data_IF_504948958372
#
_entry.id   IF_504948958372
#
_cell.length_a   1.000
_cell.length_b   1.000
_cell.length_c   1.000
_cell.angle_alpha   90.00
_cell.angle_beta   90.00
_cell.angle_gamma   90.00
#
_symmetry.space_group_name_H-M   'P 1'
#
loop_
_entity.id
_entity.type
_entity.pdbx_description
1 polymer ?
#
# COMPACT_ATOMS: atom_id res chain seq x y z
N UNK A 1 76.61 5.37 22.50
CA UNK A 1 75.44 5.55 21.33
C UNK A 1 74.44 3.96 21.67
N UNK A 2 73.13 4.01 22.49
CA UNK A 2 72.32 3.51 22.64
C UNK A 2 71.23 3.67 21.71
N UNK A 3 71.13 3.43 20.28
CA UNK A 3 70.11 3.12 19.60
C UNK A 3 68.81 2.81 20.19
N UNK A 4 67.59 3.73 20.94
CA UNK A 4 66.56 4.17 20.56
C UNK A 4 65.13 3.53 19.68
N UNK A 5 64.83 1.81 19.58
CA UNK A 5 63.86 1.48 18.92
C UNK A 5 62.53 2.01 19.47
N UNK A 6 61.99 3.08 18.48
CA UNK A 6 60.53 3.44 19.06
C UNK A 6 59.88 2.42 17.99
N UNK A 7 59.07 1.74 18.83
CA UNK A 7 58.10 0.72 18.28
C UNK A 7 56.76 1.75 18.07
N UNK A 8 56.18 2.12 16.85
CA UNK A 8 55.23 2.58 16.79
C UNK A 8 53.66 1.18 16.62
N UNK A 9 52.96 1.20 18.09
CA UNK A 9 51.55 0.24 17.66
C UNK A 9 50.43 1.07 17.56
N UNK A 10 50.43 0.76 15.81
CA UNK A 10 49.10 1.02 14.78
C UNK A 10 47.90 0.26 15.62
N UNK A 11 47.37 0.90 16.49
CA UNK A 11 46.02 0.96 17.07
C UNK A 11 45.20 0.88 15.45
N UNK A 12 44.88 -0.43 15.22
CA UNK A 12 43.48 -0.38 14.48
C UNK A 12 42.58 -0.36 15.18
N UNK A 13 41.84 0.99 15.12
CA UNK A 13 40.48 0.72 15.21
C UNK A 13 39.66 0.33 14.46
N UNK A 14 39.12 -1.10 14.81
CA UNK A 14 38.30 -1.60 14.19
C UNK A 14 36.69 -1.34 14.50
N UNK A 15 36.40 -0.53 13.85
CA UNK A 15 34.97 0.02 14.14
C UNK A 15 34.06 -0.70 13.45
N UNK A 16 33.68 -1.80 14.76
CA UNK A 16 32.88 -3.22 14.75
C UNK A 16 31.90 -2.26 14.03
N UNK A 17 30.72 -1.99 12.92
CA UNK A 17 29.69 -1.32 12.81
C UNK A 17 28.71 -2.56 13.47
N UNK A 18 27.62 -2.21 14.17
CA UNK A 18 26.62 -2.57 14.86
C UNK A 18 25.73 -3.50 13.74
N UNK A 19 25.26 -4.74 13.65
CA UNK A 19 24.89 -5.33 12.73
C UNK A 19 23.47 -4.46 12.27
N UNK A 20 22.88 -4.90 11.07
CA UNK A 20 21.17 -4.77 11.05
C UNK A 20 20.34 -4.44 11.76
N UNK A 21 20.34 -5.70 11.96
CA UNK A 21 19.51 -6.54 13.56
C UNK A 21 19.55 -6.00 14.72
N UNK A 22 20.70 -5.62 15.07
CA UNK A 22 21.26 -4.70 15.98
C UNK A 22 20.60 -3.32 16.41
N UNK A 23 20.64 -2.36 15.34
CA UNK A 23 20.30 -1.30 15.16
C UNK A 23 18.44 -1.07 14.63
N UNK A 24 17.84 -2.07 13.80
CA UNK A 24 16.54 -2.44 13.56
C UNK A 24 15.90 -2.36 15.30
N UNK A 25 16.54 -3.45 16.25
CA UNK A 25 16.10 -3.82 17.09
C UNK A 25 16.09 -2.89 18.18
N UNK A 26 17.56 -2.11 18.52
CA UNK A 26 17.63 -0.29 18.58
C UNK A 26 15.87 0.55 18.52
N UNK A 27 15.82 1.03 17.18
CA UNK A 27 14.97 1.53 16.58
C UNK A 27 13.30 0.59 16.90
N UNK A 28 13.16 -0.28 16.63
CA UNK A 28 11.98 -0.52 17.68
C UNK A 28 11.79 -0.63 19.04
N UNK A 29 12.79 -0.45 20.14
CA UNK A 29 12.98 -0.38 21.37
C UNK A 29 12.67 1.27 21.67
N UNK A 30 12.60 1.84 20.67
CA UNK A 30 12.49 2.92 21.07
C UNK A 30 11.13 3.80 20.81
N UNK A 31 10.36 2.97 20.15
CA UNK A 31 8.82 3.14 20.02
C UNK A 31 7.51 2.51 20.85
N UNK A 32 6.62 3.31 20.94
CA UNK A 32 5.80 2.78 21.48
C UNK A 32 4.80 1.65 20.72
N UNK A 33 5.19 1.18 19.68
CA UNK A 33 4.72 0.41 18.65
C UNK A 33 4.33 -0.67 19.28
N UNK A 34 3.21 -1.06 19.23
CA UNK A 34 2.54 -2.28 20.30
C UNK A 34 3.11 -3.79 19.53
N UNK A 35 3.50 -3.73 18.66
CA UNK A 35 3.48 -5.52 17.36
C UNK A 35 4.07 -4.63 16.26
N UNK A 36 4.95 -5.20 15.68
CA UNK A 36 5.19 -4.94 14.46
C UNK A 36 5.66 -6.10 13.85
N UNK A 37 5.45 -6.31 12.49
CA UNK A 37 6.80 -6.74 11.71
C UNK A 37 7.59 -6.20 10.63
N UNK A 38 8.70 -6.50 10.23
CA UNK A 38 9.52 -5.88 9.33
C UNK A 38 9.77 -6.68 8.60
N UNK A 39 10.51 -6.72 7.34
CA UNK A 39 11.22 -7.69 6.73
C UNK A 39 11.78 -7.18 5.57
N UNK A 40 13.07 -7.27 5.15
CA UNK A 40 14.01 -6.64 4.16
C UNK A 40 14.06 -8.51 2.61
N UNK A 41 13.47 -8.12 1.61
CA UNK A 41 13.64 -8.72 0.65
C UNK A 41 14.49 -8.79 -0.80
N UNK A 42 15.76 -9.49 -0.17
CA UNK A 42 16.81 -9.31 -1.46
C UNK A 42 16.08 -9.84 -2.86
N UNK A 43 16.75 -9.39 -4.20
CA UNK A 43 16.17 -10.04 -5.04
C UNK A 43 16.84 -11.36 -5.13
N UNK A 44 18.06 -11.98 -5.09
CA UNK A 44 18.23 -13.20 -5.43
C UNK A 44 17.68 -14.14 -3.84
N UNK A 45 16.24 -14.05 -2.99
CA UNK A 45 15.42 -14.45 -2.57
C UNK A 45 16.08 -14.85 -0.95
N UNK A 46 16.42 -14.19 -0.83
CA UNK A 46 17.10 -13.86 0.58
C UNK A 46 16.22 -12.93 1.46
N UNK A 47 14.96 -13.45 2.73
CA UNK A 47 14.54 -13.05 3.46
C UNK A 47 14.73 -12.84 4.94
N UNK A 48 15.10 -11.66 5.35
CA UNK A 48 14.94 -11.33 6.70
C UNK A 48 13.99 -10.68 7.49
N UNK A 49 13.20 -11.28 8.44
CA UNK A 49 12.22 -10.67 9.35
C UNK A 49 12.64 -10.37 10.95
N UNK A 50 12.38 -9.03 11.21
CA UNK A 50 12.19 -8.32 12.50
C UNK A 50 10.71 -8.43 12.99
N UNK A 51 10.73 -8.86 14.46
CA UNK A 51 9.08 -8.84 14.66
C UNK A 51 9.40 -8.25 16.47
N UNK A 52 8.23 -7.42 17.00
CA UNK A 52 8.34 -7.26 18.06
C UNK A 52 7.08 -7.11 18.88
N UNK A 53 6.40 -7.67 19.76
CA UNK A 53 5.16 -7.90 20.42
C UNK A 53 4.22 -8.96 20.50
N UNK A 54 3.26 -8.48 20.93
CA UNK A 54 2.39 -10.21 20.90
C UNK A 54 1.52 -10.29 19.57
N UNK A 55 0.98 -11.49 19.41
CA UNK A 55 0.13 -11.29 18.06
C UNK A 55 -0.84 -10.91 17.90
N UNK A 56 -1.65 -11.48 19.52
CA UNK A 56 -2.94 -10.91 20.12
C UNK A 56 -2.72 -10.44 21.48
N UNK A 57 -4.06 -9.48 22.20
CA UNK A 57 -3.53 -8.99 23.12
C UNK A 57 -4.19 -9.87 24.45
N UNK A 58 -5.33 -10.88 24.19
CA UNK A 58 -5.60 -11.43 25.02
C UNK A 58 -4.52 -13.10 25.08
N UNK A 59 -3.69 -13.18 24.32
CA UNK A 59 -2.55 -14.21 24.33
C UNK A 59 -0.90 -13.99 24.38
N UNK A 60 -0.17 -14.67 24.82
CA UNK A 60 1.25 -14.32 25.05
C UNK A 60 2.17 -14.61 24.06
N UNK A 61 1.57 -14.78 22.64
CA UNK A 61 1.99 -15.40 21.61
C UNK A 61 3.17 -14.17 21.09
N UNK A 62 3.91 -14.08 20.39
CA UNK A 62 4.87 -13.68 19.92
C UNK A 62 4.67 -13.13 19.01
N UNK A 63 4.39 -12.24 18.03
CA UNK A 63 4.24 -11.89 16.56
C UNK A 63 5.48 -12.38 15.64
N UNK A 64 5.12 -12.62 14.66
CA UNK A 64 5.96 -13.30 13.52
C UNK A 64 5.48 -13.30 12.05
N UNK A 65 6.21 -13.52 11.24
CA UNK A 65 6.15 -13.05 9.50
C UNK A 65 4.86 -13.90 8.95
N UNK A 66 4.71 -14.97 9.62
CA UNK A 66 3.36 -16.08 9.41
C UNK A 66 2.32 -15.03 10.07
N UNK A 67 1.93 -14.36 10.84
CA UNK A 67 0.66 -13.74 11.40
C UNK A 67 -0.17 -13.13 10.07
N UNK A 68 -1.32 -13.10 10.62
CA UNK A 68 -1.85 -12.52 9.61
C UNK A 68 -2.64 -11.08 9.89
N UNK A 69 -2.10 -9.78 8.26
CA UNK A 69 -2.86 -8.61 8.80
C UNK A 69 -4.04 -8.15 8.07
N UNK A 70 -4.73 -6.99 8.28
CA UNK A 70 -5.00 -6.53 7.51
C UNK A 70 -4.62 -5.71 6.21
N UNK A 71 -4.55 -5.80 5.37
CA UNK A 71 -3.02 -5.17 4.57
C UNK A 71 -3.83 -3.48 3.97
N UNK A 72 -5.54 -3.52 3.98
CA UNK A 72 -6.03 -2.56 3.57
C UNK A 72 -5.11 -2.01 2.03
N UNK A 73 -4.84 -0.77 1.91
CA UNK A 73 -4.97 -0.54 0.47
C UNK A 73 -3.53 -1.00 -0.58
N UNK A 74 -2.89 -1.97 0.31
CA UNK A 74 -1.85 -2.81 -0.14
C UNK A 74 -2.94 -4.02 -0.95
N UNK A 75 -3.40 -3.94 -0.77
CA UNK A 75 -4.65 -5.04 -2.11
C UNK A 75 -4.71 -4.39 -3.03
N UNK A 76 -4.21 -3.23 -3.50
CA UNK A 76 -4.74 -2.51 -4.66
C UNK A 76 -3.48 -3.11 -5.69
N UNK A 77 -2.63 -3.85 -5.08
CA UNK A 77 -1.20 -3.77 -6.30
C UNK A 77 -1.56 -5.29 -6.69
N UNK A 78 -2.29 -6.26 -6.34
CA UNK A 78 -2.82 -7.14 -6.68
C UNK A 78 -4.06 -7.47 -7.42
N UNK A 79 -4.88 -6.07 -7.09
CA UNK A 79 -5.82 -6.06 -7.94
C UNK A 79 -5.48 -5.18 -9.44
N UNK A 80 -4.41 -4.66 -9.65
CA UNK A 80 -3.63 -3.54 -10.97
C UNK A 80 -3.05 -5.59 -11.39
N UNK A 81 -2.45 -6.19 -10.71
CA UNK A 81 -1.54 -7.41 -11.57
C UNK A 81 -2.90 -7.89 -12.09
N UNK A 82 -4.71 -8.33 -11.21
CA UNK A 82 -4.99 -8.78 -11.96
C UNK A 82 -6.15 -8.28 -12.92
N UNK A 83 -5.76 -7.22 -12.95
CA UNK A 83 -6.53 -6.42 -14.44
C UNK A 83 -5.57 -6.75 -15.58
N UNK A 84 -4.49 -6.34 -15.05
CA UNK A 84 -3.45 -6.20 -16.30
C UNK A 84 -3.06 -7.82 -17.02
N UNK A 85 -3.62 -8.75 -15.90
CA UNK A 85 -3.49 -10.12 -16.70
C UNK A 85 -4.91 -10.03 -17.92
N UNK A 86 -5.75 -9.87 -17.86
CA UNK A 86 -6.79 -9.53 -18.73
C UNK A 86 -6.43 -8.55 -19.74
N UNK A 87 -5.76 -8.07 -19.79
CA UNK A 87 -4.58 -6.98 -20.98
C UNK A 87 -3.82 -7.53 -21.42
N UNK A 88 -2.89 -8.38 -20.94
CA UNK A 88 -2.08 -9.35 -21.63
C UNK A 88 -2.78 -10.60 -22.13
N UNK A 89 -3.91 -11.28 -22.00
CA UNK A 89 -4.63 -12.20 -22.27
C UNK A 89 -5.57 -11.16 -23.47
N UNK A 90 -5.72 -10.13 -23.75
CA UNK A 90 -6.62 -9.52 -25.07
C UNK A 90 -7.80 -9.02 -24.31
N UNK A 91 -8.42 -9.26 -22.97
CA UNK A 91 -9.96 -9.39 -22.70
C UNK A 91 -10.40 -7.89 -22.72
N UNK A 92 -9.25 -7.35 -22.41
CA UNK A 92 -9.34 -5.97 -22.59
C UNK A 92 -8.57 -5.13 -22.49
N UNK A 93 -8.33 -3.71 -22.91
CA UNK A 93 -7.37 -2.91 -23.57
C UNK A 93 -7.21 -1.36 -22.17
N UNK A 94 -5.90 -0.64 -22.02
CA UNK A 94 -6.23 0.36 -20.95
C UNK A 94 -6.94 1.28 -20.81
N UNK A 95 -7.33 1.57 -22.70
CA UNK A 95 -7.75 2.93 -22.92
C UNK A 95 -9.39 2.67 -23.65
N UNK A 96 -9.33 1.93 -23.82
CA UNK A 96 -11.36 1.15 -24.53
C UNK A 96 -12.36 1.76 -23.07
N UNK A 97 -13.57 2.13 -23.60
CA UNK A 97 -14.10 2.69 -22.90
C UNK A 97 -15.14 1.43 -22.00
N UNK A 98 -15.25 1.73 -20.78
CA UNK A 98 -15.77 0.55 -19.75
C UNK A 98 -17.29 1.30 -19.98
N UNK A 99 -18.17 1.71 -20.58
CA UNK A 99 -19.62 2.12 -20.55
C UNK A 99 -20.35 0.69 -20.68
N UNK A 100 -19.47 -0.64 -21.49
CA UNK A 100 -20.45 -1.54 -22.33
C UNK A 100 -20.44 -2.43 -21.00
N UNK A 101 -19.03 -2.50 -19.94
CA UNK A 101 -18.93 -2.94 -18.85
C UNK A 101 -19.73 -2.18 -17.81
N UNK A 102 -20.13 -1.00 -17.35
CA UNK A 102 -20.33 -0.23 -16.45
C UNK A 102 -21.09 0.93 -16.73
N UNK A 103 -22.45 1.02 -17.87
CA UNK A 103 -22.78 2.03 -18.23
C UNK A 103 -23.32 3.42 -17.54
N UNK A 104 -23.30 2.81 -15.98
CA UNK A 104 -23.68 3.73 -14.89
C UNK A 104 -22.66 4.29 -14.51
N UNK A 105 -21.44 3.56 -14.33
CA UNK A 105 -19.92 4.40 -13.50
C UNK A 105 -19.55 5.57 -15.01
N UNK A 106 -19.67 5.40 -15.57
CA UNK A 106 -19.43 6.94 -16.74
C UNK A 106 -20.14 8.14 -16.40
N UNK A 107 -21.67 7.36 -16.36
CA UNK A 107 -23.04 8.28 -16.00
C UNK A 107 -22.89 8.92 -14.81
N UNK A 108 -21.75 8.50 -14.05
CA UNK A 108 -21.93 9.23 -12.73
C UNK A 108 -21.69 10.85 -12.45
N UNK A 109 -22.91 11.73 -12.33
CA UNK A 109 -22.82 12.98 -12.63
C UNK A 109 -21.40 13.57 -11.44
N UNK A 110 -21.03 14.99 -11.69
CA UNK A 110 -20.00 15.48 -11.23
C UNK A 110 -20.28 16.76 -10.42
N UNK A 111 -19.51 16.56 -9.49
CA UNK A 111 -19.72 17.74 -8.15
C UNK A 111 -18.11 18.13 -8.29
N UNK A 112 -18.24 19.63 -9.01
CA UNK A 112 -17.45 20.46 -9.36
C UNK A 112 -16.54 21.38 -7.93
N UNK A 113 -15.34 21.64 -8.16
CA UNK A 113 -14.93 22.18 -7.31
C UNK A 113 -15.39 23.78 -6.51
N UNK A 114 -16.92 24.11 -7.33
CA UNK A 114 -18.01 25.34 -6.83
C UNK A 114 -18.84 24.48 -6.40
N UNK A 115 -19.02 23.10 -6.08
CA UNK A 115 -20.08 22.77 -5.85
C UNK A 115 -21.30 22.49 -6.77
N UNK A 116 -20.85 23.23 -8.02
CA UNK A 116 -22.24 22.42 -8.97
C UNK A 116 -21.94 20.89 -9.37
N UNK A 117 -23.67 20.79 -9.96
CA UNK A 117 -23.60 19.35 -10.31
C UNK A 117 -23.51 19.56 -11.57
N UNK A 118 -22.65 18.85 -12.54
CA UNK A 118 -22.08 18.81 -13.67
C UNK A 118 -22.02 16.90 -14.43
N UNK A 119 -23.12 17.06 -15.60
CA UNK A 119 -23.03 15.89 -16.46
C UNK A 119 -21.88 15.25 -16.65
N UNK A 120 -20.89 14.06 -17.03
CA UNK A 120 -19.86 13.66 -17.50
C UNK A 120 -19.73 14.33 -18.63
N UNK A 121 -18.85 14.17 -19.37
CA UNK A 121 -18.55 13.86 -21.31
C UNK A 121 -17.59 12.80 -21.55
N UNK A 122 -16.70 12.56 -20.73
CA UNK A 122 -15.74 11.94 -21.01
C UNK A 122 -15.56 10.28 -20.28
N UNK A 123 -15.84 9.49 -20.90
CA UNK A 123 -16.00 8.20 -20.86
C UNK A 123 -14.70 7.65 -19.51
N UNK A 124 -14.99 6.73 -18.80
CA UNK A 124 -13.96 6.13 -17.80
C UNK A 124 -13.38 5.01 -18.86
N UNK A 125 -12.30 5.00 -18.49
CA UNK A 125 -11.17 3.91 -19.20
C UNK A 125 -10.64 3.15 -17.59
N UNK A 126 -9.79 2.00 -18.39
CA UNK A 126 -9.51 0.76 -16.94
C UNK A 126 -7.77 1.82 -16.13
N UNK A 127 -6.93 2.42 -17.34
CA UNK A 127 -6.38 3.32 -17.28
C UNK A 127 -6.77 4.28 -16.54
N UNK A 128 -7.41 5.29 -16.34
CA UNK A 128 -7.75 6.23 -15.71
C UNK A 128 -8.45 5.39 -13.97
N UNK A 129 -8.63 4.26 -13.85
CA UNK A 129 -9.48 3.48 -12.53
C UNK A 129 -7.66 3.10 -11.92
N UNK A 130 -6.90 2.58 -12.81
CA UNK A 130 -5.10 2.35 -12.54
C UNK A 130 -4.65 3.52 -11.76
N UNK A 131 -5.15 4.24 -12.14
CA UNK A 131 -3.83 6.12 -12.34
C UNK A 131 -4.65 6.90 -11.25
N UNK A 132 -6.00 6.00 -10.79
CA UNK A 132 -6.94 7.09 -9.90
C UNK A 132 -7.42 8.61 -10.71
N UNK A 133 -7.43 8.42 -11.62
CA UNK A 133 -7.83 10.09 -12.39
C UNK A 133 -9.31 9.70 -13.21
N UNK A 134 -10.14 9.04 -12.36
CA UNK A 134 -11.32 9.07 -12.83
C UNK A 134 -12.59 9.38 -12.11
N UNK A 135 -11.83 10.67 -11.05
CA UNK A 135 -12.78 11.42 -10.37
C UNK A 135 -13.06 10.44 -8.91
N UNK A 136 -13.08 9.51 -8.62
CA UNK A 136 -13.53 9.30 -7.82
C UNK A 136 -12.88 9.24 -6.78
N UNK A 137 -13.45 9.88 -5.43
CA UNK A 137 -12.23 10.07 -4.37
C UNK A 137 -12.69 9.06 -3.41
N UNK A 138 -12.04 9.31 -2.03
CA UNK A 138 -12.94 8.86 -0.72
C UNK A 138 -12.98 9.55 0.26
N UNK A 139 -13.78 10.03 1.32
CA UNK A 139 -14.21 10.63 2.48
C UNK A 139 -12.93 11.75 2.60
N UNK A 140 -12.25 10.88 3.20
CA UNK A 140 -10.75 11.74 3.60
C UNK A 140 -10.11 12.19 2.39
N UNK A 141 -10.46 12.11 1.53
CA UNK A 141 -9.33 12.18 0.20
C UNK A 141 -9.43 13.84 -0.47
N UNK A 142 -11.30 14.36 0.12
CA UNK A 142 -11.99 15.45 -0.45
C UNK A 142 -12.64 15.80 0.80
N UNK A 143 -12.14 17.55 1.04
CA UNK A 143 -13.35 17.99 1.55
C UNK A 143 -14.85 18.27 1.67
N UNK A 144 -15.00 17.98 0.22
CA UNK A 144 -16.69 17.84 0.19
C UNK A 144 -16.83 16.24 0.09
N UNK A 145 -16.27 15.23 0.35
CA UNK A 145 -16.81 14.27 0.25
C UNK A 145 -16.70 13.71 1.87
N UNK A 146 -15.61 14.77 2.71
CA UNK A 146 -15.83 14.49 3.99
C UNK A 146 -16.78 14.98 4.42
N UNK A 147 -17.37 16.40 4.06
CA UNK A 147 -18.80 16.79 4.43
C UNK A 147 -19.89 16.44 3.47
N UNK A 148 -19.64 15.13 3.00
CA UNK A 148 -20.63 14.60 2.06
C UNK A 148 -22.01 14.84 2.28
N UNK A 149 -22.32 14.10 4.00
CA UNK A 149 -23.39 13.64 4.39
C UNK A 149 -24.53 15.49 4.52
N UNK A 150 -23.82 16.41 4.93
CA UNK A 150 -24.59 17.80 4.95
C UNK A 150 -24.59 18.40 3.84
N UNK A 151 -23.62 18.44 2.70
CA UNK A 151 -23.44 18.37 1.79
C UNK A 151 -25.00 18.43 0.57
N UNK A 152 -24.38 17.23 0.44
CA UNK A 152 -25.27 16.04 -0.68
C UNK A 152 -27.00 16.65 -0.54
N UNK A 153 -27.52 17.27 1.23
CA UNK A 153 -29.04 18.05 1.44
C UNK A 153 -28.96 19.47 0.64
N UNK A 154 -27.84 20.06 1.13
CA UNK A 154 -27.49 21.11 0.60
C UNK A 154 -27.88 21.54 -0.92
N UNK A 155 -27.14 20.84 -1.74
CA UNK A 155 -27.26 21.12 -3.36
C UNK A 155 -28.01 20.31 -3.79
N UNK A 156 -29.24 19.79 -2.86
CA UNK A 156 -30.25 18.64 -3.59
C UNK A 156 -29.62 17.27 -4.20
N UNK A 157 -28.77 16.36 -3.99
CA UNK A 157 -28.84 15.57 -4.56
C UNK A 157 -29.41 14.22 -4.17
N UNK A 158 -29.88 13.88 -5.20
CA UNK A 158 -31.32 12.75 -4.94
C UNK A 158 -30.76 11.08 -5.46
N UNK A 159 -29.51 10.73 -6.22
CA UNK A 159 -28.21 10.03 -6.45
C UNK A 159 -28.26 9.07 -5.33
N UNK A 160 -28.48 7.54 -5.49
CA UNK A 160 -27.82 6.98 -4.31
C UNK A 160 -26.13 6.43 -4.48
N UNK A 161 -25.96 7.51 -4.97
CA UNK A 161 -24.04 7.09 -5.16
C UNK A 161 -23.23 8.60 -5.00
N UNK A 162 -22.15 8.63 -4.42
CA UNK A 162 -21.46 9.66 -4.40
C UNK A 162 -21.29 10.33 -5.81
N UNK A 163 -20.67 11.51 -6.09
CA UNK A 163 -20.89 12.02 -7.49
C UNK A 163 -19.04 11.71 -7.61
N UNK A 164 -18.70 11.70 -8.85
CA UNK A 164 -16.97 12.22 -8.85
C UNK A 164 -16.50 13.73 -8.79
N UNK A 165 -15.50 13.55 -8.53
CA UNK A 165 -14.95 14.90 -8.36
C UNK A 165 -14.43 15.93 -9.55
N UNK A 166 -14.14 15.08 -10.61
CA UNK A 166 -13.90 15.83 -12.11
C UNK A 166 -13.99 14.83 -13.17
N UNK A 167 -13.80 15.59 -14.20
CA UNK A 167 -13.86 14.63 -15.64
C UNK A 167 -12.57 13.30 -15.52
N UNK A 168 -13.03 12.48 -15.94
CA UNK A 168 -11.93 11.67 -16.45
C UNK A 168 -11.04 11.84 -17.08
N UNK A 169 -9.33 11.59 -16.58
CA UNK A 169 -8.05 11.63 -17.27
C UNK A 169 -8.21 13.45 -17.24
N UNK A 170 -8.81 14.31 -16.60
CA UNK A 170 -8.43 15.96 -16.37
C UNK A 170 -7.38 16.00 -15.16
N UNK A 171 -7.31 15.00 -13.64
CA UNK A 171 -6.57 15.14 -12.67
C UNK A 171 -6.66 13.97 -11.90
N UNK A 172 -5.57 13.89 -11.04
CA UNK A 172 -5.92 13.16 -9.98
C UNK A 172 -6.32 13.51 -8.50
N UNK A 173 -7.10 12.00 -7.87
CA UNK A 173 -7.32 11.96 -7.03
C UNK A 173 -7.83 10.51 -5.96
N UNK A 174 -6.34 9.69 -5.21
CA UNK A 174 -6.48 9.01 -4.70
C UNK A 174 -8.07 8.75 -4.36
N UNK A 175 -8.46 7.30 -4.46
CA UNK A 175 -9.97 6.93 -4.32
C UNK A 175 -10.23 5.72 -4.24
N UNK A 176 -11.97 5.36 -4.27
CA UNK A 176 -12.43 3.86 -4.34
C UNK A 176 -12.15 3.67 -6.17
N UNK A 177 -11.45 4.22 -6.63
CA UNK A 177 -11.16 3.51 -7.92
C UNK A 177 -10.62 1.99 -7.85
N UNK A 178 -9.83 1.56 -7.85
CA UNK A 178 -9.06 0.18 -7.52
C UNK A 178 -10.78 -1.10 -7.37
N UNK A 179 -11.41 -0.30 -6.04
CA UNK A 179 -12.72 -0.89 -6.26
C UNK A 179 -13.94 -1.80 -7.52
N UNK A 180 -13.82 -0.66 -8.79
CA UNK A 180 -14.05 -0.89 -9.94
C UNK A 180 -13.24 -1.67 -10.69
N UNK A 181 -12.16 -1.64 -10.62
CA UNK A 181 -10.85 -2.94 -11.43
C UNK A 181 -10.99 -4.04 -10.61
N UNK A 182 -11.40 -4.11 -9.48
CA UNK A 182 -12.10 -5.81 -9.37
C UNK A 182 -13.74 -6.21 -9.83
N UNK A 183 -14.07 -5.41 -9.76
CA UNK A 183 -15.59 -5.72 -10.19
C UNK A 183 -15.51 -5.53 -11.86
N UNK A 184 -14.12 -5.01 -12.43
CA UNK A 184 -13.91 -5.46 -13.69
C UNK A 184 -13.25 -7.18 -14.18
N UNK A 185 -12.40 -7.34 -13.08
CA UNK A 185 -11.87 -8.34 -13.37
C UNK A 185 -12.80 -9.55 -13.16
N UNK A 186 -14.29 -9.51 -12.30
CA UNK A 186 -15.38 -10.27 -11.55
C UNK A 186 -15.67 -10.30 -13.18
N UNK A 187 -16.15 -9.35 -13.58
CA UNK A 187 -17.14 -9.28 -14.77
C UNK A 187 -16.51 -9.89 -16.07
N UNK A 188 -15.81 -9.73 -16.25
CA UNK A 188 -14.63 -10.14 -17.89
C UNK A 188 -14.15 -11.64 -17.42
N UNK A 189 -13.50 -12.02 -16.24
CA UNK A 189 -13.79 -13.45 -15.54
C UNK A 189 -14.23 -14.17 -15.89
N UNK A 190 -15.72 -13.93 -15.25
CA UNK A 190 -16.69 -14.76 -14.72
C UNK A 190 -16.63 -15.57 -13.59
N UNK A 191 -15.28 -15.23 -13.12
CA UNK A 191 -15.00 -15.20 -11.48
C UNK A 191 -15.13 -14.52 -10.41
N UNK A 192 -15.92 -14.97 -9.04
CA UNK A 192 -15.32 -13.85 -7.90
C UNK A 192 -13.97 -13.61 -7.73
N UNK A 193 -13.21 -12.49 -7.48
CA UNK A 193 -12.32 -12.08 -7.17
C UNK A 193 -11.34 -12.43 -6.02
N UNK A 194 -11.94 -13.31 -4.91
CA UNK A 194 -11.55 -14.63 -4.23
C UNK A 194 -10.53 -15.76 -4.89
N UNK A 195 -11.52 -16.22 -5.77
CA UNK A 195 -11.08 -17.77 -6.74
C UNK A 195 -9.88 -17.49 -7.82
N UNK A 196 -10.34 -15.69 -8.06
CA UNK A 196 -9.13 -15.48 -9.49
C UNK A 196 -7.57 -14.71 -8.81
N UNK A 197 -7.80 -14.43 -7.62
CA UNK A 197 -6.72 -14.17 -7.20
C UNK A 197 -5.49 -15.47 -6.52
N UNK A 198 -6.43 -16.28 -6.38
CA UNK A 198 -6.27 -17.76 -5.45
C UNK A 198 -5.57 -18.66 -7.01
N UNK A 199 -6.73 -18.38 -7.94
CA UNK A 199 -6.03 -19.65 -9.00
C UNK A 199 -4.80 -18.68 -9.97
N UNK A 200 -4.69 -17.17 -10.05
CA UNK A 200 -3.65 -16.43 -10.75
C UNK A 200 -2.74 -15.51 -10.22
N UNK A 201 -2.49 -15.48 -9.17
CA UNK A 201 -2.02 -15.03 -8.71
C UNK A 201 -1.23 -15.40 -6.83
N UNK A 202 -2.16 -15.42 -5.90
CA UNK A 202 -2.02 -15.88 -4.74
C UNK A 202 -1.62 -17.34 -4.58
N UNK A 203 -2.27 -18.37 -5.21
CA UNK A 203 -1.83 -19.69 -5.63
C UNK A 203 -0.56 -20.07 -6.00
N UNK A 204 -0.28 -19.74 -7.29
CA UNK A 204 0.50 -20.09 -7.95
C UNK A 204 2.44 -19.35 -7.19
N UNK A 205 2.29 -18.37 -6.41
CA UNK A 205 2.90 -17.67 -5.57
C UNK A 205 3.07 -18.47 -4.12
N UNK A 206 2.14 -19.79 -3.89
CA UNK A 206 2.00 -20.08 -2.30
C UNK A 206 1.94 -18.98 -1.20
N UNK A 207 1.20 -17.87 -1.50
CA UNK A 207 0.57 -17.21 -0.38
C UNK A 207 -0.76 -17.65 0.17
N UNK A 208 -0.79 -18.67 0.60
CA UNK A 208 -1.75 -19.59 1.40
C UNK A 208 -1.96 -18.96 3.01
N UNK A 209 -1.49 -17.71 3.21
CA UNK A 209 -2.28 -16.59 4.31
C UNK A 209 -2.42 -15.63 3.68
N UNK A 210 -3.06 -15.33 2.51
CA UNK A 210 -3.18 -14.22 2.09
C UNK A 210 -4.74 -14.72 1.67
N UNK A 211 -6.13 -13.88 1.66
CA UNK A 211 -7.40 -13.82 1.88
C UNK A 211 -8.31 -12.91 2.07
N UNK A 212 -9.48 -12.59 1.39
CA UNK A 212 -10.46 -11.36 1.84
C UNK A 212 -11.62 -12.37 3.07
N UNK A 213 -11.49 -13.60 2.80
CA UNK A 213 -11.90 -14.59 4.15
C UNK A 213 -11.01 -14.99 4.18
N UNK A 214 -10.47 -14.86 5.39
CA UNK A 214 -9.43 -16.00 6.16
C UNK A 214 -10.02 -17.27 6.65
N UNK A 215 -9.62 -17.94 6.03
CA UNK A 215 -10.29 -19.59 6.55
C UNK A 215 -9.98 -19.74 8.14
N UNK A 216 -10.72 -20.48 8.61
CA UNK A 216 -11.31 -20.83 9.64
C UNK A 216 -9.73 -21.29 10.58
N UNK A 217 -9.00 -22.36 10.06
CA UNK A 217 -7.80 -22.77 10.11
C UNK A 217 -6.65 -22.02 10.33
N UNK A 218 -6.77 -20.81 10.10
CA UNK A 218 -5.91 -19.83 9.90
C UNK A 218 -6.17 -18.26 10.98
N UNK A 219 -7.52 -18.35 11.41
CA UNK A 219 -8.13 -17.98 12.38
C UNK A 219 -7.04 -17.23 13.53
N UNK A 220 -6.31 -18.54 14.16
CA UNK A 220 -5.50 -18.34 14.95
C UNK A 220 -4.10 -17.30 14.70
N UNK A 221 -4.17 -17.29 13.26
CA UNK A 221 -2.47 -16.11 12.89
C UNK A 221 -3.13 -15.01 12.74
N UNK A 222 -4.87 -14.52 12.77
CA UNK A 222 -5.12 -13.01 12.96
C UNK A 222 -4.57 -12.33 14.02
N UNK A 223 -3.61 -11.11 13.88
CA UNK A 223 -3.84 -10.25 15.15
C UNK A 223 -4.66 -9.51 15.24
N UNK A 224 -4.81 -9.20 16.58
CA UNK A 224 -5.11 -7.81 17.22
C UNK A 224 -5.07 -6.52 16.79
N UNK A 225 -5.84 -5.66 16.93
CA UNK A 225 -5.49 -4.42 16.14
C UNK A 225 -5.23 -3.30 17.43
N UNK A 226 -5.22 -1.74 17.18
CA UNK A 226 -4.98 -1.27 18.66
C UNK A 226 -5.25 0.42 17.74
N UNK A 227 -5.31 1.25 18.44
CA UNK A 227 -5.52 2.80 18.40
C UNK A 227 -4.88 3.41 19.02
N UNK A 228 -4.34 4.43 18.58
CA UNK A 228 -3.88 5.74 19.00
C UNK A 228 -5.16 6.96 19.50
N UNK A 229 -5.58 7.13 20.98
CA UNK A 229 -5.63 8.12 21.01
C UNK A 229 -5.41 9.19 20.56
N UNK A 230 -6.28 10.56 20.27
CA UNK A 230 -5.64 11.33 19.13
C UNK A 230 -5.16 12.37 20.40
N UNK A 231 -5.84 12.10 21.72
CA UNK A 231 -5.53 13.88 22.35
C UNK A 231 -4.62 13.22 23.52
N UNK A 232 -4.44 12.02 24.02
CA UNK A 232 -3.62 11.40 25.23
C UNK A 232 -1.74 10.75 24.28
N UNK A 233 -1.88 10.15 23.20
CA UNK A 233 -1.31 9.40 22.77
C UNK A 233 -1.14 8.16 23.45
N UNK A 234 -1.70 7.58 23.79
CA UNK A 234 -2.44 6.33 24.36
C UNK A 234 -2.45 5.34 23.50
N UNK A 235 -1.86 4.17 23.38
CA UNK A 235 -2.30 3.42 22.41
C UNK A 235 -3.54 2.05 23.16
N UNK A 236 -4.76 2.35 22.63
CA UNK A 236 -5.92 1.35 23.45
C UNK A 236 -5.62 -0.02 22.52
N UNK A 237 -5.85 -1.24 23.58
CA UNK A 237 -6.03 -1.87 22.72
C UNK A 237 -7.36 -2.82 23.14
N UNK A 238 -7.64 -3.25 21.18
CA UNK A 238 -9.16 -3.66 20.64
C UNK A 238 -8.87 -5.00 21.49
N UNK A 239 -10.05 -5.49 21.70
CA UNK A 239 -11.07 -6.48 21.89
C UNK A 239 -10.80 -7.92 20.65
N UNK A 240 -9.70 -8.75 20.12
CA UNK A 240 -10.15 -9.51 19.39
C UNK A 240 -11.40 -10.10 18.98
N UNK A 241 -11.35 -9.22 17.69
CA UNK A 241 -12.99 -9.87 16.81
C UNK A 241 -13.00 -10.58 15.61
N UNK A 242 -13.24 -11.79 15.35
CA UNK A 242 -13.43 -12.44 13.61
C UNK A 242 -14.29 -11.63 13.12
N UNK A 243 -13.69 -11.09 11.95
CA UNK A 243 -14.19 -10.54 10.84
C UNK A 243 -15.68 -11.39 10.16
N UNK A 244 -16.65 -11.09 9.82
CA UNK A 244 -17.50 -11.66 9.27
C UNK A 244 -16.82 -11.83 7.69
N UNK A 245 -17.41 -12.91 7.51
CA UNK A 245 -17.25 -13.28 5.96
C UNK A 245 -18.20 -12.69 4.87
N UNK A 246 -17.21 -11.95 3.80
CA UNK A 246 -17.55 -11.32 2.75
C UNK A 246 -18.13 -11.82 1.64
N UNK A 247 -19.33 -11.83 0.37
CA UNK A 247 -19.24 -11.87 -0.38
C UNK A 247 -18.78 -10.82 -1.59
N UNK A 248 -18.84 -9.48 -1.02
CA UNK A 248 -18.56 -8.27 -1.39
C UNK A 248 -17.18 -7.71 -1.94
N UNK A 249 -15.79 -8.64 -2.58
CA UNK A 249 -14.64 -8.41 -2.36
C UNK A 249 -14.27 -7.12 -2.93
N UNK A 250 -13.14 -6.56 -1.94
CA UNK A 250 -12.81 -5.08 -2.58
C UNK A 250 -11.34 -5.30 -2.84
N UNK A 251 -11.05 -4.98 -4.16
CA UNK A 251 -9.85 -5.27 -4.61
C UNK A 251 -9.24 -3.32 -3.94
N UNK A 252 -9.67 -2.63 -3.95
CA UNK A 252 -9.35 -1.66 -3.15
C UNK A 252 -8.75 -1.55 -1.57
N UNK A 253 -9.10 -2.68 -1.07
CA UNK A 253 -8.72 -3.09 0.65
C UNK A 253 -9.09 -3.84 1.03
N UNK A 254 -9.40 -5.06 0.78
CA UNK A 254 -10.51 -5.92 1.54
C UNK A 254 -8.95 -7.01 1.84
N UNK A 255 -8.20 -7.44 1.63
CA UNK A 255 -6.98 -8.89 1.82
C UNK A 255 -6.48 -8.35 3.16
N UNK A 256 -6.34 -9.73 3.43
CA UNK A 256 -5.58 -9.80 4.67
C UNK A 256 -4.47 -10.57 4.42
N UNK A 257 -3.25 -10.66 4.32
CA UNK A 257 -1.41 -11.05 4.47
C UNK A 257 -1.41 -11.00 5.28
N UNK A 258 -0.27 -12.49 5.65
CA UNK A 258 0.85 -12.62 5.95
C UNK A 258 1.95 -11.42 5.84
N UNK A 259 3.11 -11.17 6.74
CA UNK A 259 4.47 -10.55 5.66
C UNK A 259 5.09 -11.28 5.03
N UNK A 260 5.25 -13.11 5.66
CA UNK A 260 6.12 -14.03 4.74
C UNK A 260 5.32 -13.98 3.48
N UNK A 261 4.00 -13.81 3.01
CA UNK A 261 3.28 -14.22 1.97
C UNK A 261 2.99 -12.49 0.91
N UNK A 262 3.37 -11.64 1.44
CA UNK A 262 3.43 -10.10 1.11
C UNK A 262 4.82 -10.28 0.43
N UNK A 263 5.94 -10.49 1.43
CA UNK A 263 7.53 -10.24 0.95
C UNK A 263 7.78 -11.65 -0.35
N UNK A 264 7.10 -12.67 -0.38
CA UNK A 264 6.82 -13.41 -1.91
C UNK A 264 6.10 -12.40 -2.94
N UNK A 265 5.06 -11.97 -3.04
CA UNK A 265 4.56 -10.79 -3.68
C UNK A 265 5.37 -10.21 -4.51
N UNK A 266 6.82 -9.50 -3.28
CA UNK A 266 7.15 -8.22 -3.52
C UNK A 266 8.55 -8.65 -4.46
N UNK A 267 8.93 -10.25 -3.98
CA UNK A 267 9.95 -10.83 -4.68
C UNK A 267 9.38 -10.88 -6.05
N UNK A 268 8.31 -11.49 -6.45
CA UNK A 268 7.90 -11.99 -7.88
C UNK A 268 8.01 -10.52 -8.44
N UNK A 269 7.37 -9.48 -8.08
CA UNK A 269 7.35 -7.89 -8.77
C UNK A 269 8.47 -7.47 -9.17
N UNK A 270 9.51 -7.83 -7.83
CA UNK A 270 11.09 -7.34 -8.00
C UNK A 270 12.05 -7.82 -9.16
N UNK A 271 11.37 -9.61 -9.15
CA UNK A 271 11.61 -9.82 -10.53
C UNK A 271 10.88 -9.60 -11.58
N UNK A 272 10.35 -8.74 -11.76
CA UNK A 272 9.42 -8.32 -13.25
C UNK A 272 8.21 -9.39 -13.53
N UNK A 273 7.62 -9.97 -12.40
CA UNK A 273 6.54 -10.68 -12.53
C UNK A 273 7.22 -11.79 -12.33
N UNK A 274 8.17 -12.70 -11.76
CA UNK A 274 8.81 -14.29 -11.92
C UNK A 274 8.82 -14.18 -10.59
N UNK A 275 8.39 -15.60 -9.88
CA UNK A 275 8.94 -16.14 -8.91
C UNK A 275 8.94 -17.81 -8.77
N UNK A 276 10.46 -18.25 -8.33
CA UNK A 276 10.88 -19.58 -8.83
C UNK A 276 9.99 -20.53 -9.81
N UNK A 277 10.13 -19.75 -11.21
CA UNK A 277 10.45 -20.34 -12.80
C UNK A 277 8.42 -19.95 -12.78
N UNK A 278 7.60 -19.43 -12.41
CA UNK A 278 6.59 -19.42 -12.13
C UNK A 278 6.43 -17.75 -12.19
N UNK A 279 5.28 -17.32 -13.59
CA UNK A 279 5.07 -16.24 -13.78
C UNK A 279 3.89 -15.65 -14.19
N UNK A 280 3.64 -14.69 -13.21
CA UNK A 280 2.15 -14.17 -12.83
C UNK A 280 1.87 -12.61 -13.78
N UNK A 281 2.91 -12.71 -14.01
CA UNK A 281 2.59 -11.17 -15.09
C UNK A 281 3.90 -11.28 -16.15
N UNK A 282 3.55 -10.74 -17.28
CA UNK A 282 4.59 -10.69 -18.65
C UNK A 282 5.71 -9.32 -17.90
N UNK A 283 7.05 -9.83 -18.89
CA UNK A 283 7.62 -8.47 -18.20
C UNK A 283 7.50 -6.83 -19.13
N UNK A 284 6.99 -7.29 -20.37
CA UNK A 284 6.85 -6.14 -20.72
C UNK A 284 5.53 -5.16 -20.02
N UNK A 285 4.83 -5.92 -19.65
CA UNK A 285 3.12 -5.53 -18.79
C UNK A 285 3.98 -5.12 -17.22
N UNK A 286 4.81 -5.97 -17.09
CA UNK A 286 5.60 -5.67 -15.56
C UNK A 286 6.27 -3.92 -16.03
N UNK A 287 6.45 -3.59 -16.91
CA UNK A 287 7.24 -2.17 -17.50
C UNK A 287 6.59 -1.56 -17.58
N UNK A 288 5.40 -1.25 -18.02
CA UNK A 288 4.29 -0.55 -18.68
C UNK A 288 3.75 -0.61 -17.40
N UNK A 289 3.28 -1.35 -16.19
CA UNK A 289 2.92 -1.19 -15.02
C UNK A 289 3.61 -0.37 -14.03
N UNK A 290 4.95 -0.37 -14.07
CA UNK A 290 5.98 0.75 -13.43
C UNK A 290 5.85 1.97 -13.88
N UNK A 291 5.71 2.29 -15.34
CA UNK A 291 5.72 3.58 -15.77
C UNK A 291 5.18 4.56 -14.97
N UNK A 292 5.85 5.60 -15.04
CA UNK A 292 4.96 6.99 -14.10
C UNK A 292 3.66 7.34 -15.11
N UNK A 293 2.06 7.78 -15.13
CA UNK A 293 1.42 8.28 -15.40
C UNK A 293 0.99 9.68 -15.39
N UNK A 294 1.20 10.26 -14.74
CA UNK A 294 0.73 11.68 -14.03
C UNK A 294 1.73 12.49 -14.29
N UNK A 295 2.02 12.83 -15.46
CA UNK A 295 3.28 13.82 -16.09
C UNK A 295 2.97 15.38 -16.25
N UNK A 296 1.16 15.18 -16.93
CA UNK A 296 0.83 16.71 -16.92
C UNK A 296 -0.35 16.54 -15.80
N UNK A 297 -0.75 16.02 -14.87
CA UNK A 297 -1.37 16.26 -13.28
C UNK A 297 -1.02 16.42 -12.02
N UNK A 298 0.62 16.44 -12.18
CA UNK A 298 1.42 16.67 -10.63
C UNK A 298 1.44 17.39 -10.01
N UNK A 299 0.42 18.65 -10.43
CA UNK A 299 0.41 19.81 -9.81
C UNK A 299 -0.93 19.82 -9.12
N UNK A 300 -1.82 18.96 -9.65
CA UNK A 300 -3.39 19.40 -9.84
C UNK A 300 -4.12 18.32 -8.60
N UNK A 301 -4.88 18.64 -7.66
CA UNK A 301 -5.34 17.53 -6.80
C UNK A 301 -4.86 16.76 -6.08
N UNK A 302 -3.31 16.93 -5.60
CA UNK A 302 -3.23 16.20 -4.76
C UNK A 302 -3.33 16.76 -3.25
N UNK A 303 -4.87 16.67 -3.11
CA UNK A 303 -5.41 16.78 -1.85
C UNK A 303 -5.20 15.17 -0.98
N UNK A 304 -4.43 14.84 -0.03
CA UNK A 304 -3.91 14.26 1.81
C UNK A 304 -4.73 14.71 2.21
N UNK A 305 -5.69 13.98 3.17
CA UNK A 305 -6.48 14.27 3.58
C UNK A 305 -6.09 14.78 5.02
N UNK A 306 -6.41 16.34 5.37
CA UNK A 306 -5.93 17.65 6.17
C UNK A 306 -7.59 17.76 6.53
N UNK A 307 -8.30 16.73 7.07
CA UNK A 307 -9.75 17.53 7.37
C UNK A 307 -10.36 15.86 8.76
N UNK A 308 -9.79 14.50 8.51
CA UNK A 308 -10.58 14.13 9.89
C UNK A 308 -9.73 13.89 10.67
N UNK A 309 -10.31 14.43 12.01
CA UNK A 309 -10.14 14.26 13.60
C UNK A 309 -9.04 12.92 13.23
N UNK A 310 -9.46 11.78 12.76
CA UNK A 310 -8.50 11.12 13.12
C UNK A 310 -6.96 10.66 12.77
N UNK A 311 -7.04 12.44 11.44
CA UNK A 311 -6.05 12.38 10.66
C UNK A 311 -5.18 13.39 11.34
N UNK A 312 -5.60 13.99 12.35
CA UNK A 312 -5.14 15.05 12.96
C UNK A 312 -4.08 14.54 14.25
N UNK A 313 -4.25 13.55 14.54
CA UNK A 313 -3.43 12.51 15.43
C UNK A 313 -1.98 12.61 15.26
N UNK A 314 -1.67 12.75 13.46
CA UNK A 314 -0.75 12.22 13.16
C UNK A 314 0.67 13.60 13.08
N UNK A 315 -0.15 14.94 13.50
CA UNK A 315 0.78 15.99 13.43
C UNK A 315 0.32 16.90 12.11
N UNK A 316 0.62 17.51 11.47
CA UNK A 316 0.33 18.55 10.70
C UNK A 316 0.84 18.27 9.13
N UNK A 317 1.17 16.99 9.19
CA UNK A 317 2.26 16.71 7.67
C UNK A 317 1.84 15.36 7.21
N UNK A 318 0.74 14.84 6.24
CA UNK A 318 1.07 13.49 5.41
C UNK A 318 1.85 13.77 4.51
N UNK A 319 3.57 13.30 5.31
CA UNK A 319 4.53 13.10 4.29
C UNK A 319 4.59 11.52 3.87
N UNK A 320 3.83 10.88 3.57
CA UNK A 320 3.48 9.28 3.16
C UNK A 320 3.82 9.25 1.65
N UNK A 321 2.94 10.47 0.78
CA UNK A 321 2.64 10.36 -0.63
C UNK A 321 3.14 11.65 -0.06
N UNK A 322 4.30 12.00 -1.38
CA UNK A 322 4.51 13.17 -1.86
C UNK A 322 4.20 14.09 -2.72
N UNK A 323 4.07 15.37 -2.59
CA UNK A 323 2.93 15.99 -3.67
C UNK A 323 3.84 15.83 -5.23
N UNK A 324 5.00 15.78 -4.90
CA UNK A 324 6.01 15.67 -6.24
C UNK A 324 6.27 14.25 -6.86
N UNK A 325 5.62 12.94 -6.08
CA UNK A 325 5.96 11.70 -6.85
C UNK A 325 4.96 11.66 -7.92
N UNK A 326 5.14 10.73 -8.82
CA UNK A 326 4.24 10.13 -9.44
C UNK A 326 3.24 8.84 -9.37
N UNK A 327 2.22 8.52 -10.16
CA UNK A 327 1.78 7.12 -9.76
C UNK A 327 1.90 6.67 -10.88
N UNK A 328 2.08 5.37 -10.89
CA UNK A 328 1.84 4.13 -11.95
C UNK A 328 0.85 3.50 -11.73
N UNK A 329 0.64 2.42 -12.72
CA UNK A 329 -0.45 1.80 -13.06
C UNK A 329 -1.08 0.82 -11.82
N UNK A 330 -0.10 0.99 -10.54
CA UNK A 330 -0.27 0.21 -9.69
C UNK A 330 0.23 0.56 -8.02
N UNK A 331 0.99 1.54 -8.19
CA UNK A 331 1.35 2.60 -6.97
C UNK A 331 2.46 3.31 -7.00
N UNK A 332 2.69 4.56 -6.49
CA UNK A 332 3.65 5.60 -5.81
C UNK A 332 4.88 5.14 -6.21
N UNK A 333 5.46 6.63 -7.39
CA UNK A 333 6.56 5.90 -7.93
C UNK A 333 7.50 7.50 -7.32
N UNK A 334 8.57 7.43 -6.52
CA UNK A 334 9.47 8.26 -6.64
C UNK A 334 10.01 9.30 -7.33
N UNK A 335 10.02 10.67 -7.31
CA UNK A 335 10.49 11.27 -8.45
C UNK A 335 11.75 12.06 -8.10
N UNK A 336 11.74 12.17 -6.84
CA UNK A 336 12.88 13.45 -6.11
C UNK A 336 13.75 13.36 -5.16
N UNK A 337 13.85 11.60 -5.07
CA UNK A 337 15.00 10.96 -3.99
C UNK A 337 14.85 12.21 -2.60
N UNK A 338 13.64 12.44 -2.21
CA UNK A 338 13.44 13.28 -0.77
C UNK A 338 13.58 12.17 0.49
N UNK A 339 12.82 11.01 0.00
CA UNK A 339 12.75 10.21 1.06
C UNK A 339 13.65 8.35 0.69
N UNK A 340 13.66 8.28 -0.28
CA UNK A 340 14.06 6.94 -1.65
C UNK A 340 14.45 7.50 -2.77
N UNK A 341 15.49 6.68 -3.30
CA UNK A 341 16.29 7.00 -4.57
C UNK A 341 14.83 7.18 -5.82
N UNK A 342 15.24 7.42 -7.12
CA UNK A 342 14.05 7.79 -7.95
C UNK A 342 13.89 6.43 -8.62
N UNK A 343 12.67 6.35 -8.50
CA UNK A 343 12.29 4.88 -9.70
C UNK A 343 11.74 4.56 -8.49
N UNK A 344 12.24 4.51 -7.00
CA UNK A 344 10.78 3.36 -6.31
C UNK A 344 9.79 3.48 -5.82
N UNK A 345 9.34 2.07 -6.10
CA UNK A 345 8.33 1.99 -5.75
C UNK A 345 7.83 2.05 -4.13
N UNK A 346 6.28 2.45 -4.21
CA UNK A 346 5.68 2.54 -2.39
C UNK A 346 4.44 2.45 -2.65
N UNK A 347 3.96 2.12 -1.36
CA UNK A 347 2.45 2.09 -1.23
C UNK A 347 2.34 2.24 0.38
N UNK A 348 1.39 2.15 1.18
CA UNK A 348 0.78 1.89 2.16
C UNK A 348 -0.94 1.07 2.71
N UNK A 349 -1.17 0.76 3.77
CA UNK A 349 -2.30 -0.24 4.21
C UNK A 349 -2.91 1.49 5.26
N UNK A 350 -4.39 0.89 5.29
CA UNK A 350 -4.79 2.01 6.38
C UNK A 350 -4.71 1.68 7.78
N UNK A 351 -4.22 0.29 8.23
CA UNK A 351 -3.68 -0.24 9.59
C UNK A 351 -2.03 -0.06 9.72
N UNK A 352 -1.39 1.37 8.97
CA UNK A 352 -0.04 1.35 9.15
C UNK A 352 0.78 0.35 8.60
N UNK A 353 0.60 -0.08 7.44
CA UNK A 353 1.10 -1.46 6.89
C UNK A 353 1.73 -0.67 5.67
N UNK A 354 3.00 -0.80 5.08
CA UNK A 354 3.94 -0.24 4.06
C UNK A 354 4.64 -1.01 3.77
N UNK A 355 5.31 -0.80 1.83
CA UNK A 355 5.76 -1.67 1.07
C UNK A 355 6.52 -1.12 0.30
N UNK A 356 8.10 -1.15 0.26
CA UNK A 356 8.94 -0.67 -1.03
C UNK A 356 9.23 -1.31 -1.51
N UNK A 357 9.68 -0.86 -2.92
CA UNK A 357 10.24 -1.55 -3.93
C UNK A 357 11.54 -0.96 -4.54
N UNK A 358 12.70 -1.06 -4.28
CA UNK A 358 13.48 -0.40 -5.16
C UNK A 358 14.49 -1.76 -6.26
N UNK A 359 14.04 -1.09 -7.07
CA UNK A 359 14.40 -1.92 -8.44
C UNK A 359 16.24 -1.79 -9.27
N UNK A 360 16.32 -0.64 -8.75
CA UNK A 360 18.16 -0.63 -8.70
C UNK A 360 18.74 -1.01 -8.04
N UNK A 361 18.51 -0.85 -6.08
CA UNK A 361 19.43 -1.85 -5.41
C UNK A 361 18.68 -2.99 -5.20
N UNK A 362 17.60 -3.86 -5.98
CA UNK A 362 17.27 -5.13 -5.86
C UNK A 362 16.86 -5.15 -4.75
N UNK A 363 16.41 -4.50 -4.05
CA UNK A 363 15.57 -4.85 -2.65
C UNK A 363 13.87 -4.56 -2.29
N UNK A 364 13.38 -5.07 -1.30
CA UNK A 364 11.94 -4.97 -1.10
C UNK A 364 11.72 -5.30 0.23
N UNK A 365 10.62 -3.61 0.79
CA UNK A 365 10.87 -3.83 2.42
C UNK A 365 9.07 -4.11 2.54
N UNK A 366 8.66 -4.66 3.52
CA UNK A 366 7.22 -4.65 3.83
C UNK A 366 7.39 -4.63 5.39
N UNK A 367 6.52 -3.71 5.86
CA UNK A 367 6.15 -3.40 7.50
C UNK A 367 5.08 -3.39 7.38
N UNK A 368 4.30 -4.29 8.91
CA UNK A 368 3.15 -4.67 9.15
C UNK A 368 2.70 -3.92 10.49
N UNK A 369 2.27 -3.51 11.02
CA UNK A 369 1.11 -3.26 11.84
C UNK A 369 -0.32 -3.25 12.38
N UNK A 370 -0.97 -3.37 13.41
CA UNK A 370 -2.71 -3.08 13.11
C UNK A 370 -3.24 -2.04 14.12
N UNK A 371 -2.27 -0.75 13.82
CA UNK A 371 -2.64 0.23 14.39
C UNK A 371 -3.44 1.49 13.97
N UNK A 372 -4.30 2.11 13.83
CA UNK A 372 -5.23 3.23 13.70
C UNK A 372 -4.62 4.29 14.83
N UNK A 373 -5.24 5.51 14.15
CA UNK A 373 -5.37 6.16 12.91
C UNK A 373 -4.20 5.38 11.28
N UNK A 374 -4.62 5.56 10.41
CA UNK A 374 -3.16 5.57 9.11
C UNK A 374 -2.35 6.79 9.70
N UNK A 375 -1.06 7.02 9.46
CA UNK A 375 -0.13 7.67 9.59
C UNK A 375 0.64 8.18 10.98
N UNK A 376 -0.27 6.56 11.76
CA UNK A 376 0.45 6.70 13.32
C UNK A 376 2.07 7.22 13.13
N UNK A 377 2.13 8.49 13.76
CA UNK A 377 3.52 9.57 14.42
C UNK A 377 4.73 7.84 14.66
N UNK A 378 4.09 7.15 15.73
CA UNK A 378 5.42 6.05 15.93
C UNK A 378 5.40 5.29 14.59
N UNK A 379 4.39 4.62 14.30
CA UNK A 379 4.62 3.68 13.40
C UNK A 379 5.23 4.03 12.40
N UNK A 380 4.95 5.19 11.53
CA UNK A 380 5.51 5.73 10.21
C UNK A 380 7.42 6.46 10.65
N UNK A 381 7.26 6.70 11.70
CA UNK A 381 8.79 6.72 12.51
C UNK A 381 9.89 5.14 12.33
N UNK A 382 8.99 4.55 13.01
CA UNK A 382 10.09 3.17 12.58
C UNK A 382 9.91 2.72 11.52
N UNK A 383 9.09 2.52 10.46
CA UNK A 383 9.05 2.82 9.21
C UNK A 383 9.98 3.19 8.41
N UNK A 384 10.28 4.52 8.43
CA UNK A 384 11.29 5.06 7.85
C UNK A 384 13.04 4.96 8.30
N UNK A 385 12.78 4.91 9.76
CA UNK A 385 13.64 4.74 10.59
C UNK A 385 14.57 3.17 9.19
N UNK A 386 13.43 2.07 9.71
CA UNK A 386 13.73 0.83 8.96
C UNK A 386 14.34 1.12 7.58
N UNK A 387 13.91 1.67 6.51
CA UNK A 387 14.10 2.40 5.44
C UNK A 387 15.81 2.89 5.34
N UNK A 388 16.06 4.01 6.24
CA UNK A 388 17.28 4.26 5.92
C UNK A 388 18.07 3.43 6.59
N UNK A 389 17.83 2.60 7.78
CA UNK A 389 19.13 1.45 8.15
C UNK A 389 19.51 0.44 6.67
N UNK A 390 18.15 0.39 6.23
CA UNK A 390 18.45 -0.47 5.14
C UNK A 390 19.43 -0.10 4.05
N UNK A 391 19.02 0.82 3.66
CA UNK A 391 19.86 1.54 2.42
C UNK A 391 21.15 2.09 3.34
N UNK A 392 21.28 2.46 4.35
CA UNK A 392 22.60 2.53 4.80
C UNK A 392 23.84 1.09 5.19
N UNK A 393 22.88 0.20 5.16
CA UNK A 393 23.70 -0.74 5.20
C UNK A 393 24.00 -1.61 3.73
N UNK A 394 23.48 -1.24 3.14
CA UNK A 394 23.54 -1.35 1.26
C UNK A 394 24.96 -0.43 0.63
N UNK A 395 24.98 0.62 1.39
CA UNK A 395 25.60 1.58 0.99
C UNK A 395 25.33 2.82 0.05
N UNK A 396 24.18 2.71 0.07
CA UNK A 396 22.90 3.40 -0.83
C UNK A 396 22.92 5.04 -0.43
N UNK A 397 23.13 5.82 -1.09
CA UNK A 397 22.91 7.63 -0.65
C UNK A 397 21.83 8.00 -1.08
#
# INVERSE_FOLDING_TARGET
MKKLILIFVFLALFSCDESLEIKVEKEINNTDVPAVVMGMINKNGEIEFYSSGPSRWDRNDKINQKNIFRIASMTKVLGSVAALQLVEQGKITLDEPLDEYFPNMSKRKILNENNEIVDPVNSITLRHLLTHTAGFGYWFSSPQLSNWSKLKNEIGWTENYQPRLFESGTSYMYGTNIDWVGRLVEKISGMNLEDYFREYITGPLEMNSTWFNVPDELESLVVSSSYRDAKTGEIIKNEYRKRQATKNYNAGGGLSSSPEDYAKFLLCLLNKGKLNGIRILKEETFDLMNTPQLDEFKTTHRYVAGGNVDTKARGDKDNFFDSYDNWTLAWAYEENSINRPTGTAYWAGFFNTYFTIDFENEFALVYMTQILPFNDIQSYNLFTSFERLVYSSKNVD
#
